data_IF_846293681343
#
_entry.id   IF_846293681343
#
_cell.length_a   1.000
_cell.length_b   1.000
_cell.length_c   1.000
_cell.angle_alpha   90.00
_cell.angle_beta   90.00
_cell.angle_gamma   90.00
#
_symmetry.space_group_name_H-M   'P 1'
#
loop_
_entity.id
_entity.type
_entity.pdbx_description
1 polymer ?
#
# COMPACT_ATOMS: atom_id res chain seq x y z
N UNK A 1 -1.05 -64.77 4.11
CA UNK A 1 -0.68 -63.93 3.21
C UNK A 1 -1.73 -62.90 2.86
N UNK A 2 -2.92 -63.26 3.03
CA UNK A 2 -4.37 -62.42 2.77
C UNK A 2 -3.75 -60.98 2.80
N UNK A 3 -3.40 -60.56 4.64
CA UNK A 3 -3.36 -59.60 5.09
C UNK A 3 -2.23 -58.84 4.02
N UNK A 4 -1.04 -58.89 4.25
CA UNK A 4 0.29 -58.90 3.92
C UNK A 4 -0.31 -58.09 2.25
N UNK A 5 -1.21 -58.43 1.41
CA UNK A 5 -1.78 -58.10 0.12
C UNK A 5 -2.59 -56.82 0.38
N UNK A 6 -3.93 -56.87 1.49
CA UNK A 6 -4.43 -55.53 2.00
C UNK A 6 -3.71 -54.58 2.82
N UNK A 7 -2.58 -55.01 3.31
CA UNK A 7 -1.61 -53.54 3.31
C UNK A 7 -0.87 -53.33 1.79
N UNK A 8 -0.26 -53.88 1.23
CA UNK A 8 0.12 -53.52 -0.15
C UNK A 8 -1.16 -52.58 -0.67
N UNK A 9 -2.40 -53.02 -0.83
CA UNK A 9 -3.36 -52.41 -1.57
C UNK A 9 -3.28 -51.09 -0.81
N UNK A 10 -3.46 -50.96 0.00
CA UNK A 10 -3.83 -49.78 1.47
C UNK A 10 -2.51 -48.49 1.17
N UNK A 11 -1.18 -49.41 1.08
CA UNK A 11 -0.42 -48.25 0.90
C UNK A 11 -0.16 -47.78 -0.51
N UNK A 12 -0.54 -48.16 -1.68
CA UNK A 12 -0.51 -48.25 -2.81
C UNK A 12 -1.70 -46.73 -3.17
N UNK A 13 -2.51 -46.93 -2.25
CA UNK A 13 -3.98 -46.46 -2.24
C UNK A 13 -3.48 -44.37 -1.64
N UNK A 14 -2.36 -44.91 -0.43
CA UNK A 14 -2.37 -43.28 0.27
C UNK A 14 -1.48 -42.99 -0.58
N UNK A 15 -0.13 -43.68 -1.15
CA UNK A 15 0.69 -43.05 -1.91
C UNK A 15 0.30 -42.75 -2.95
N UNK A 16 -1.15 -43.06 -4.05
CA UNK A 16 -1.66 -42.60 -5.24
C UNK A 16 -2.35 -40.91 -4.64
N UNK A 17 -2.95 -41.60 -3.92
CA UNK A 17 -3.87 -39.79 -2.83
C UNK A 17 -2.49 -38.92 -2.51
N UNK A 18 -1.48 -38.97 -2.16
CA UNK A 18 -0.43 -38.09 -1.74
C UNK A 18 -0.03 -37.43 -3.15
N UNK A 19 0.72 -38.50 -4.04
CA UNK A 19 1.00 -38.17 -5.32
C UNK A 19 0.02 -37.36 -6.14
N UNK A 20 -1.19 -37.63 -6.23
CA UNK A 20 -2.27 -36.79 -6.90
C UNK A 20 -2.53 -35.32 -6.24
N UNK A 21 -2.69 -35.23 -4.85
CA UNK A 21 -2.95 -33.70 -4.63
C UNK A 21 -0.98 -33.60 -4.15
N UNK A 22 -0.43 -33.72 -3.66
CA UNK A 22 0.98 -32.87 -3.50
C UNK A 22 1.34 -32.79 -4.66
N UNK A 23 1.89 -33.60 -6.10
CA UNK A 23 2.74 -33.50 -6.70
C UNK A 23 2.61 -33.04 -7.80
N UNK A 24 1.07 -33.98 -8.62
CA UNK A 24 0.18 -33.45 -9.43
C UNK A 24 0.12 -31.86 -10.02
N UNK A 25 -0.17 -31.01 -8.57
CA UNK A 25 -0.46 -29.53 -9.32
C UNK A 25 0.84 -28.86 -9.03
N UNK A 26 1.85 -29.73 -8.32
CA UNK A 26 3.07 -28.63 -8.29
C UNK A 26 3.64 -29.06 -9.94
N UNK A 27 3.49 -30.15 -11.09
CA UNK A 27 3.36 -30.12 -12.06
C UNK A 27 2.72 -29.13 -12.55
N UNK A 28 1.72 -28.87 -12.43
CA UNK A 28 0.95 -27.76 -13.50
C UNK A 28 1.77 -26.52 -13.59
N UNK A 29 2.26 -25.95 -14.44
CA UNK A 29 2.95 -25.11 -15.09
C UNK A 29 2.77 -23.89 -14.19
N UNK A 30 2.80 -22.95 -14.16
CA UNK A 30 2.42 -21.66 -13.40
C UNK A 30 0.92 -21.29 -14.15
N UNK A 31 0.17 -20.68 -13.86
CA UNK A 31 -1.07 -20.30 -13.93
C UNK A 31 -0.98 -19.33 -15.29
N UNK A 32 -1.37 -19.22 -17.23
CA UNK A 32 -1.02 -18.54 -17.92
C UNK A 32 -1.13 -17.03 -17.39
N UNK A 33 0.44 -16.43 -17.54
CA UNK A 33 0.21 -14.82 -16.48
C UNK A 33 -1.08 -14.10 -16.98
N UNK A 34 -1.97 -13.57 -16.40
CA UNK A 34 -2.83 -12.75 -16.89
C UNK A 34 -2.09 -11.50 -17.42
N UNK A 35 -2.20 -10.91 -18.73
CA UNK A 35 -1.29 -9.82 -19.63
C UNK A 35 -2.21 -8.73 -19.07
N UNK A 36 -2.07 -8.49 -17.47
CA UNK A 36 -2.76 -7.44 -17.18
C UNK A 36 -2.84 -6.53 -18.06
N UNK A 37 -2.00 -5.80 -19.32
CA UNK A 37 -1.95 -4.70 -20.11
C UNK A 37 -3.26 -4.87 -20.85
N UNK A 38 -3.27 -6.09 -21.27
CA UNK A 38 -4.12 -6.47 -22.60
C UNK A 38 -5.63 -6.46 -21.80
N UNK A 39 -5.93 -6.82 -20.27
CA UNK A 39 -7.11 -7.07 -19.92
C UNK A 39 -7.68 -5.85 -19.72
N UNK A 40 -6.52 -4.72 -19.10
CA UNK A 40 -7.02 -2.88 -18.49
C UNK A 40 -7.19 -2.17 -20.23
N UNK A 41 -6.69 -2.62 -21.58
CA UNK A 41 -7.00 -2.25 -22.66
C UNK A 41 -8.10 -2.60 -23.25
N UNK A 42 -9.05 -3.95 -23.00
CA UNK A 42 -9.96 -4.40 -23.37
C UNK A 42 -10.91 -3.88 -22.34
N UNK A 43 -10.76 -3.50 -20.95
CA UNK A 43 -12.02 -2.79 -20.27
C UNK A 43 -12.31 -1.44 -20.53
N UNK A 44 -10.97 -0.58 -21.05
CA UNK A 44 -11.06 0.42 -20.98
C UNK A 44 -11.99 1.05 -22.69
N UNK A 45 -11.26 -0.02 -23.50
CA UNK A 45 -11.99 -0.27 -24.99
C UNK A 45 -13.80 -0.22 -24.60
N UNK A 46 -14.25 -1.12 -23.73
CA UNK A 46 -15.67 -1.68 -23.72
C UNK A 46 -16.66 -1.27 -22.72
N UNK A 47 -15.74 -0.19 -21.72
CA UNK A 47 -16.46 -0.26 -20.69
C UNK A 47 -17.02 1.89 -20.51
N UNK A 48 -17.78 1.82 -21.06
CA UNK A 48 -18.24 3.21 -20.82
C UNK A 48 -19.42 3.46 -19.64
N UNK A 49 -18.68 3.92 -18.69
CA UNK A 49 -19.27 4.13 -17.72
C UNK A 49 -21.27 4.62 -17.91
N UNK A 50 -22.06 4.00 -17.19
CA UNK A 50 -23.66 4.87 -17.51
C UNK A 50 -23.41 6.27 -16.93
N UNK A 51 -24.30 7.45 -17.99
CA UNK A 51 -24.04 8.66 -17.22
C UNK A 51 -25.12 8.77 -16.00
N UNK A 52 -23.83 9.36 -15.00
CA UNK A 52 -24.23 9.93 -13.78
C UNK A 52 -25.01 11.47 -13.52
N UNK A 53 -26.29 10.91 -13.34
CA UNK A 53 -27.03 12.50 -13.38
C UNK A 53 -26.33 13.39 -12.50
N UNK A 54 -25.95 14.78 -12.52
CA UNK A 54 -24.96 15.83 -11.73
C UNK A 54 -26.12 15.77 -10.48
N UNK A 55 -25.36 15.88 -9.69
CA UNK A 55 -25.70 15.90 -7.86
C UNK A 55 -26.78 17.40 -7.61
N UNK A 56 -27.55 17.09 -7.37
CA UNK A 56 -28.35 18.84 -6.95
C UNK A 56 -27.32 19.31 -5.78
N UNK A 57 -26.95 20.64 -6.34
CA UNK A 57 -25.82 21.51 -5.67
C UNK A 57 -27.17 21.86 -4.51
N UNK A 58 -26.29 22.29 -3.67
CA UNK A 58 -26.99 22.73 -2.41
C UNK A 58 -27.04 24.64 -2.74
N UNK A 59 -28.11 25.07 -2.57
CA UNK A 59 -28.43 26.14 -2.56
C UNK A 59 -28.40 26.71 -1.40
N UNK A 60 -27.34 27.37 -1.55
CA UNK A 60 -26.16 28.53 -0.49
C UNK A 60 -27.25 29.63 -0.24
N UNK A 61 -28.29 29.42 1.08
CA UNK A 61 -28.67 30.69 1.01
C UNK A 61 -28.18 31.57 1.95
N UNK A 62 -27.09 32.23 1.47
CA UNK A 62 -26.22 33.21 1.86
C UNK A 62 -27.20 34.65 2.96
N UNK A 63 -27.67 33.99 3.96
CA UNK A 63 -28.45 34.56 4.84
C UNK A 63 -27.72 36.57 4.90
N UNK A 64 -27.75 37.21 4.38
CA UNK A 64 -26.56 38.50 4.28
C UNK A 64 -27.07 38.83 5.68
N UNK A 65 -25.87 38.56 6.74
CA UNK A 65 -26.30 39.79 7.77
C UNK A 65 -26.98 41.00 7.10
N UNK A 66 -27.77 42.12 7.66
CA UNK A 66 -27.61 43.49 7.41
C UNK A 66 -26.82 43.86 8.38
N UNK A 67 -25.51 44.41 7.76
CA UNK A 67 -24.52 44.81 8.78
C UNK A 67 -24.67 46.28 9.44
N UNK A 68 -24.77 47.06 10.66
CA UNK A 68 -24.89 48.43 10.58
C UNK A 68 -23.18 48.35 10.56
N UNK A 69 -23.45 49.71 9.86
CA UNK A 69 -22.09 50.34 9.17
C UNK A 69 -21.12 50.65 10.52
N UNK A 70 -20.13 49.90 10.22
CA UNK A 70 -18.70 50.63 11.09
C UNK A 70 -18.30 51.90 11.58
N UNK A 71 -18.00 52.06 12.80
CA UNK A 71 -17.82 54.02 12.93
C UNK A 71 -17.21 53.91 12.36
N UNK A 72 -16.62 55.09 11.49
CA UNK A 72 -15.59 55.58 10.77
C UNK A 72 -14.16 55.67 11.82
N UNK A 73 -14.00 54.27 11.94
CA UNK A 73 -11.99 54.59 12.33
C UNK A 73 -11.32 55.20 11.46
N UNK A 74 -9.88 56.30 12.10
CA UNK A 74 -9.02 56.03 10.86
C UNK A 74 -8.24 55.14 11.00
N UNK A 75 -7.78 54.27 9.40
CA UNK A 75 -7.22 53.07 9.36
C UNK A 75 -6.25 53.47 9.88
N UNK A 76 -5.33 52.41 10.25
CA UNK A 76 -3.89 52.35 10.96
C UNK A 76 -3.52 51.78 9.59
N UNK A 77 -1.95 52.92 9.28
CA UNK A 77 -1.37 52.58 8.32
C UNK A 77 -0.12 51.78 8.27
N UNK A 78 -0.61 50.96 7.48
CA UNK A 78 0.23 48.96 7.10
C UNK A 78 1.12 49.67 6.94
N UNK A 79 2.55 49.20 7.67
CA UNK A 79 3.88 48.84 6.86
C UNK A 79 3.81 48.32 5.67
N UNK A 80 4.79 47.89 4.87
CA UNK A 80 4.53 47.05 3.66
C UNK A 80 5.47 45.92 4.77
N UNK A 81 4.57 44.84 4.46
CA UNK A 81 5.57 43.58 4.89
C UNK A 81 6.41 43.09 3.64
N UNK A 82 7.92 43.27 4.35
CA UNK A 82 9.15 42.93 3.84
C UNK A 82 9.80 41.56 3.52
N UNK A 83 8.66 40.59 4.00
CA UNK A 83 9.22 39.32 4.63
C UNK A 83 9.47 38.58 3.52
N UNK A 84 10.58 38.15 3.01
CA UNK A 84 11.03 37.06 1.48
C UNK A 84 9.96 36.19 1.81
N UNK A 85 9.58 35.82 0.23
CA UNK A 85 8.32 34.82 0.40
C UNK A 85 9.18 33.34 0.36
N UNK A 86 9.21 32.51 0.74
CA UNK A 86 10.06 31.34 0.72
C UNK A 86 9.79 30.90 -1.00
N UNK A 87 10.87 30.64 -1.07
CA UNK A 87 10.80 30.03 -2.58
C UNK A 87 10.18 28.76 -2.50
N UNK A 88 9.66 28.29 -4.32
CA UNK A 88 9.40 26.50 -4.44
C UNK A 88 10.52 25.72 -4.06
N UNK A 89 10.39 25.10 -3.09
CA UNK A 89 11.47 24.26 -2.47
C UNK A 89 11.19 22.39 -3.61
N UNK A 90 12.24 23.11 -4.35
CA UNK A 90 12.24 20.88 -4.93
C UNK A 90 12.85 20.57 -4.45
N UNK A 91 11.74 19.34 -4.04
CA UNK A 91 12.20 18.16 -3.79
C UNK A 91 12.96 17.46 -4.68
N UNK A 92 14.00 16.96 -4.65
CA UNK A 92 14.51 15.77 -5.56
C UNK A 92 13.58 14.73 -6.12
N UNK A 93 13.23 14.04 -6.72
CA UNK A 93 12.44 13.26 -6.97
C UNK A 93 13.20 12.16 -7.65
N UNK A 94 13.21 11.35 -6.54
CA UNK A 94 14.10 9.52 -6.17
C UNK A 94 13.07 8.53 -7.92
N UNK A 95 14.05 8.69 -8.92
CA UNK A 95 13.54 7.80 -9.79
C UNK A 95 13.20 6.32 -9.39
N UNK A 96 12.12 6.00 -9.52
CA UNK A 96 11.44 4.55 -9.07
C UNK A 96 11.28 4.29 -7.42
N UNK A 97 11.09 5.31 -6.77
CA UNK A 97 10.87 5.05 -5.30
C UNK A 97 9.06 5.75 -5.26
N UNK A 98 8.20 4.77 -5.17
CA UNK A 98 6.93 5.77 -4.93
C UNK A 98 6.51 5.40 -3.41
N UNK A 99 6.20 6.35 -2.78
CA UNK A 99 5.48 6.35 -1.60
C UNK A 99 3.77 6.17 -2.14
N UNK A 100 3.00 4.70 -1.16
CA UNK A 100 2.10 4.09 -1.69
C UNK A 100 1.28 4.47 -0.53
N UNK A 101 0.13 5.11 -0.23
CA UNK A 101 -0.66 5.42 0.11
C UNK A 101 -1.88 4.46 0.79
N UNK A 102 -2.33 3.52 -0.17
CA UNK A 102 -3.10 2.28 -0.71
C UNK A 102 -3.59 1.65 0.79
N UNK A 103 -2.72 1.43 1.81
CA UNK A 103 -2.90 0.82 2.66
C UNK A 103 -2.99 1.66 4.05
N UNK A 104 -3.19 2.68 3.74
CA UNK A 104 -3.65 3.95 4.54
C UNK A 104 -2.55 4.08 5.71
N UNK A 105 -1.27 4.14 5.46
CA UNK A 105 0.02 4.59 6.15
C UNK A 105 1.19 4.42 4.78
N UNK A 106 1.90 5.83 4.75
CA UNK A 106 2.90 5.94 3.62
C UNK A 106 3.84 4.83 4.02
N UNK A 107 3.95 3.85 2.47
CA UNK A 107 4.40 2.69 2.36
C UNK A 107 5.88 3.30 1.57
N UNK A 108 6.83 3.21 1.50
CA UNK A 108 8.01 3.16 0.83
C UNK A 108 7.93 2.16 -0.19
N UNK A 109 7.84 2.25 -1.73
CA UNK A 109 7.84 0.84 -2.74
C UNK A 109 9.21 0.96 -3.32
N UNK A 110 10.66 0.50 -2.66
CA UNK A 110 11.48 0.93 -3.69
C UNK A 110 11.42 -0.69 -4.60
N UNK A 111 11.89 -0.83 -5.63
CA UNK A 111 12.13 -2.38 -7.01
C UNK A 111 13.51 -2.44 -6.70
N UNK A 112 13.60 -3.75 -6.52
CA UNK A 112 15.08 -4.23 -6.98
C UNK A 112 16.39 -4.58 -5.55
N UNK A 113 17.39 -3.55 -5.99
CA UNK A 113 18.80 -4.26 -5.22
C UNK A 113 18.83 -3.35 -3.67
N UNK A 114 17.64 -2.54 -3.51
CA UNK A 114 17.66 -1.61 -2.58
C UNK A 114 16.84 -2.55 -1.53
N UNK A 115 15.60 -3.34 -1.95
CA UNK A 115 15.08 -4.37 -0.93
C UNK A 115 15.98 -5.37 -0.08
N UNK A 116 17.29 -5.67 -1.28
CA UNK A 116 17.97 -7.19 -0.69
C UNK A 116 19.03 -6.12 -0.01
N UNK A 117 18.81 -5.35 -0.28
CA UNK A 117 19.89 -4.41 0.68
C UNK A 117 19.03 -3.99 2.48
N UNK A 118 17.46 -3.79 2.29
CA UNK A 118 16.92 -3.27 3.51
C UNK A 118 17.03 -4.91 4.27
N UNK A 119 16.46 -5.84 3.30
CA UNK A 119 16.68 -7.26 4.30
C UNK A 119 17.92 -7.69 4.67
N UNK A 120 18.67 -7.63 4.62
CA UNK A 120 20.36 -8.09 4.63
C UNK A 120 20.43 -7.15 6.32
N UNK A 121 20.15 -5.54 5.99
CA UNK A 121 20.41 -4.89 7.15
C UNK A 121 19.08 -4.98 8.52
N UNK A 122 18.26 -5.25 8.35
CA UNK A 122 17.17 -5.71 9.26
C UNK A 122 17.67 -7.34 10.21
N UNK A 123 17.88 -7.95 8.90
CA UNK A 123 18.64 -9.45 9.27
C UNK A 123 20.25 -8.75 10.16
N UNK A 124 21.34 -7.90 10.17
CA UNK A 124 22.19 -7.41 10.69
C UNK A 124 21.37 -7.07 11.84
N UNK A 125 20.27 -6.00 12.23
CA UNK A 125 20.36 -5.39 13.21
C UNK A 125 19.60 -6.97 14.25
N UNK A 126 18.69 -7.57 13.63
CA UNK A 126 18.14 -9.17 14.66
C UNK A 126 19.65 -9.85 15.31
N UNK A 127 20.44 -9.37 14.11
CA UNK A 127 21.58 -10.69 14.73
C UNK A 127 22.11 -9.75 16.21
N UNK A 128 22.19 -8.74 15.68
CA UNK A 128 23.04 -7.81 16.82
C UNK A 128 22.19 -7.51 18.07
N UNK A 129 20.68 -7.47 17.83
CA UNK A 129 20.13 -7.24 19.39
C UNK A 129 20.07 -8.46 20.11
N UNK A 130 20.38 -10.13 19.73
CA UNK A 130 20.11 -11.12 20.40
C UNK A 130 21.10 -10.96 21.71
N UNK A 131 22.20 -10.60 21.20
CA UNK A 131 23.34 -10.77 22.32
C UNK A 131 23.03 -9.53 23.55
N UNK A 132 22.01 -8.69 22.73
CA UNK A 132 21.39 -6.93 24.09
C UNK A 132 21.13 -7.77 24.65
N UNK A 133 21.22 -8.50 26.41
CA UNK A 133 20.21 -8.23 27.37
C UNK A 133 20.37 -7.27 28.31
N UNK A 134 19.00 -6.69 28.13
CA UNK A 134 19.08 -5.61 29.37
C UNK A 134 18.67 -6.33 30.43
N UNK A 135 19.49 -5.71 31.45
CA UNK A 135 19.44 -6.36 32.60
C UNK A 135 17.88 -5.89 33.67
N UNK A 136 17.07 -7.18 34.47
CA UNK A 136 15.98 -6.66 35.02
C UNK A 136 15.92 -5.08 35.99
N UNK A 137 14.82 -4.34 35.92
CA UNK A 137 14.98 -3.00 36.17
C UNK A 137 14.85 -3.53 37.78
N UNK A 138 15.94 -3.20 39.14
CA UNK A 138 15.71 -3.17 40.21
C UNK A 138 14.25 -2.83 40.89
N UNK A 139 13.34 -3.69 41.45
CA UNK A 139 12.26 -2.97 42.29
C UNK A 139 12.67 -2.43 43.28
N UNK A 140 12.63 -1.08 43.15
CA UNK A 140 12.39 0.21 44.37
C UNK A 140 10.99 -0.30 45.06
#
# INVERSE_FOLDING_TARGET
>A
MKSRLLWIVLVAAVATGFYFVTIRPALQGPPERINRHKLDREFRANFKPPPIPPPPLPEVVIATPKLAPPPSRPLPVVAPRNDPVPGPQTVPIQDGVTIDFSTGAPMVKGFGKDQEALDKALKEMAEATKDVKFAPPKKE
#
